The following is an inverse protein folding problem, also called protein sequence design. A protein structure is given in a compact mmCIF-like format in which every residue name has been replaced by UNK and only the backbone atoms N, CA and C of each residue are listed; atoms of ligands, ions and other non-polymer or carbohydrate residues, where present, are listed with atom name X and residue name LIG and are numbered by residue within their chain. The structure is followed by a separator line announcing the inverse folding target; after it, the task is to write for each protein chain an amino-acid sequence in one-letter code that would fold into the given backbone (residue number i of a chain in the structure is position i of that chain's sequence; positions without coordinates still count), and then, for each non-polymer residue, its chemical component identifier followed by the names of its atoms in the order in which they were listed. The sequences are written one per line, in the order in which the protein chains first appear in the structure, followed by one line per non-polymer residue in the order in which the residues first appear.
data_IF_067876580447
#
_entry.id   IF_067876580447
#
_cell.length_a   1.000
_cell.length_b   1.000
_cell.length_c   1.000
_cell.angle_alpha   90.00
_cell.angle_beta   90.00
_cell.angle_gamma   90.00
#
_symmetry.space_group_name_H-M   'P 1'
#
loop_
_entity.id
_entity.type
_entity.pdbx_description
1 polymer ?
#
# COMPACT_ATOMS: atom_id res chain seq x y z
N UNK A 1 -28.49 32.21 7.57
CA UNK A 1 -27.53 31.01 8.25
C UNK A 1 -27.45 30.01 7.18
N UNK A 2 -26.98 29.95 5.76
CA UNK A 2 -26.97 28.91 4.85
C UNK A 2 -25.87 27.99 5.11
N UNK A 3 -26.51 26.74 5.06
CA UNK A 3 -26.07 25.33 5.45
C UNK A 3 -25.27 25.00 4.71
N UNK A 4 -23.66 24.98 5.29
CA UNK A 4 -22.49 24.57 4.16
C UNK A 4 -22.78 23.32 3.95
N UNK A 5 -22.99 22.29 2.89
CA UNK A 5 -22.52 20.82 2.35
C UNK A 5 -21.37 20.60 3.15
N UNK A 6 -20.83 19.32 3.60
CA UNK A 6 -19.70 18.93 4.08
C UNK A 6 -19.14 18.93 2.58
N UNK A 7 -17.58 18.95 2.52
CA UNK A 7 -16.92 18.78 1.11
C UNK A 7 -16.84 17.49 0.99
N UNK A 8 -16.80 17.15 0.08
CA UNK A 8 -16.55 15.39 0.18
C UNK A 8 -15.33 15.63 -0.14
N UNK A 9 -14.10 14.34 0.50
CA UNK A 9 -12.66 14.44 0.35
C UNK A 9 -12.60 13.78 -1.30
N UNK A 10 -11.58 15.01 -2.35
CA UNK A 10 -10.97 13.52 -3.09
C UNK A 10 -9.74 13.75 -3.13
N UNK A 11 -9.64 12.68 -3.95
CA UNK A 11 -8.30 11.48 -4.64
C UNK A 11 -7.38 13.31 -5.03
N UNK A 12 -6.13 13.02 -5.10
CA UNK A 12 -5.63 14.02 -5.84
C UNK A 12 -5.60 14.23 -7.49
N UNK A 13 -6.73 13.53 -7.61
CA UNK A 13 -7.15 13.53 -9.30
C UNK A 13 -8.26 14.08 -9.42
N UNK A 14 -9.08 14.26 -8.40
CA UNK A 14 -10.45 15.06 -7.77
C UNK A 14 -11.28 13.80 -7.72
N UNK A 15 -11.24 12.32 -7.85
CA UNK A 15 -12.15 11.63 -7.65
C UNK A 15 -12.70 11.83 -5.80
N UNK A 16 -14.12 11.48 -6.11
CA UNK A 16 -14.81 11.15 -4.63
C UNK A 16 -14.17 9.90 -3.46
N UNK A 17 -13.47 10.04 -2.46
CA UNK A 17 -12.92 8.84 -1.72
C UNK A 17 -14.68 8.55 -1.06
N UNK A 18 -14.74 7.48 -1.45
CA UNK A 18 -15.93 6.25 -1.18
C UNK A 18 -16.37 6.14 0.60
N UNK A 19 -17.13 6.40 1.22
CA UNK A 19 -17.57 5.97 2.15
C UNK A 19 -17.87 4.37 2.35
N UNK A 20 -17.16 3.48 2.95
CA UNK A 20 -17.51 2.15 3.04
C UNK A 20 -19.03 2.05 3.97
N UNK A 21 -19.95 1.98 3.33
CA UNK A 21 -21.49 0.89 3.65
C UNK A 21 -20.92 -0.07 4.48
N UNK A 22 -21.25 -0.04 5.92
CA UNK A 22 -21.48 -1.09 6.41
C UNK A 22 -22.47 -2.45 5.92
N UNK A 23 -22.93 -3.52 5.74
CA UNK A 23 -23.84 -4.18 5.11
C UNK A 23 -24.36 -4.77 6.54
N UNK A 24 -25.20 -4.25 7.20
CA UNK A 24 -26.06 -4.86 8.24
C UNK A 24 -27.19 -6.32 7.43
N UNK A 25 -27.53 -7.22 7.76
CA UNK A 25 -28.29 -7.79 6.94
C UNK A 25 -29.77 -8.01 7.30
N UNK A 26 -31.07 -7.96 6.97
CA UNK A 26 -32.34 -8.51 6.92
C UNK A 26 -32.96 -8.85 6.18
N UNK A 27 -33.41 -9.86 5.54
CA UNK A 27 -34.16 -10.92 5.07
C UNK A 27 -35.70 -10.06 4.49
N UNK A 28 -36.11 -11.08 3.18
CA UNK A 28 -37.23 -11.14 3.08
C UNK A 28 -38.02 -10.18 2.75
N UNK A 29 -38.01 -10.67 0.38
CA UNK A 29 -39.59 -11.31 0.20
C UNK A 29 -39.80 -11.56 -1.06
N UNK A 30 -40.57 -13.19 -1.54
CA UNK A 30 -40.55 -13.24 -2.33
C UNK A 30 -42.01 -12.65 -3.40
N UNK A 31 -41.33 -12.45 -4.63
CA UNK A 31 -43.24 -12.09 -5.43
C UNK A 31 -42.59 -12.33 -6.67
N UNK A 32 -43.16 -13.87 -7.18
CA UNK A 32 -43.44 -14.18 -8.61
C UNK A 32 -43.92 -12.97 -9.22
N UNK A 33 -43.40 -13.40 -10.56
CA UNK A 33 -44.28 -13.14 -12.20
C UNK A 33 -43.11 -12.32 -13.01
N UNK A 34 -43.63 -13.52 -14.04
CA UNK A 34 -43.11 -13.64 -15.36
C UNK A 34 -41.72 -14.25 -16.41
N UNK A 35 -41.91 -14.96 -16.64
CA UNK A 35 -41.31 -15.47 -17.86
C UNK A 35 -41.41 -15.23 -19.33
N UNK A 36 -40.92 -13.83 -19.59
CA UNK A 36 -40.69 -13.66 -21.32
C UNK A 36 -39.59 -12.92 -21.37
N UNK A 37 -38.87 -12.88 -20.41
CA UNK A 37 -37.59 -12.11 -20.82
C UNK A 37 -36.10 -12.85 -20.40
N UNK A 38 -36.01 -14.10 -20.72
CA UNK A 38 -34.71 -15.19 -20.50
C UNK A 38 -34.00 -14.93 -21.80
N UNK A 39 -34.18 -14.54 -22.75
CA UNK A 39 -33.72 -14.72 -24.22
C UNK A 39 -32.99 -13.61 -24.60
N UNK A 40 -33.82 -12.26 -23.93
CA UNK A 40 -32.95 -10.86 -24.28
C UNK A 40 -32.19 -10.44 -22.83
N UNK A 41 -31.80 -10.95 -22.07
CA UNK A 41 -31.09 -11.34 -20.77
C UNK A 41 -29.98 -11.61 -20.94
N UNK A 42 -30.05 -13.13 -21.76
CA UNK A 42 -28.84 -13.77 -22.27
C UNK A 42 -28.02 -13.18 -23.26
N UNK A 43 -28.57 -12.56 -24.23
CA UNK A 43 -28.23 -11.88 -24.83
C UNK A 43 -27.41 -10.61 -24.86
N UNK A 44 -28.16 -9.79 -23.69
CA UNK A 44 -27.45 -8.47 -23.10
C UNK A 44 -26.02 -8.94 -22.20
N UNK A 45 -25.87 -10.05 -21.62
CA UNK A 45 -24.87 -10.76 -20.75
C UNK A 45 -23.79 -10.92 -21.66
N UNK A 46 -24.14 -11.40 -23.30
CA UNK A 46 -22.88 -11.92 -23.85
C UNK A 46 -22.44 -10.55 -24.59
N UNK A 47 -23.02 -9.48 -24.32
CA UNK A 47 -22.65 -8.15 -25.10
C UNK A 47 -21.71 -7.09 -24.10
N UNK A 48 -21.79 -7.23 -23.04
CA UNK A 48 -21.30 -6.34 -21.94
C UNK A 48 -21.97 -5.24 -21.81
N UNK A 49 -22.14 -4.50 -20.91
CA UNK A 49 -22.63 -3.20 -20.44
C UNK A 49 -21.84 -2.70 -21.60
N UNK A 50 -23.10 -1.61 -22.08
CA UNK A 50 -22.75 -0.49 -23.21
C UNK A 50 -21.35 0.64 -22.48
N UNK A 51 -21.07 1.57 -23.23
CA UNK A 51 -20.39 2.95 -22.26
C UNK A 51 -21.63 3.78 -21.73
N UNK A 52 -23.03 3.93 -22.22
CA UNK A 52 -23.56 4.53 -21.57
C UNK A 52 -24.34 3.52 -20.17
N UNK A 53 -24.58 2.43 -20.18
CA UNK A 53 -24.94 1.84 -19.05
C UNK A 53 -24.08 1.87 -18.03
N UNK A 54 -23.03 1.66 -18.32
CA UNK A 54 -21.22 2.06 -17.33
C UNK A 54 -21.53 3.63 -16.99
N UNK A 55 -21.94 4.64 -17.95
CA UNK A 55 -22.26 5.91 -16.90
C UNK A 55 -23.21 5.89 -16.39
N UNK A 56 -24.62 5.32 -16.75
CA UNK A 56 -25.54 5.60 -15.86
C UNK A 56 -25.57 4.88 -14.46
N UNK A 57 -24.74 3.51 -14.41
CA UNK A 57 -24.46 3.43 -13.18
C UNK A 57 -23.37 3.35 -12.58
N UNK A 58 -22.55 4.77 -12.94
CA UNK A 58 -21.92 5.13 -12.56
C UNK A 58 -20.28 4.86 -11.88
N UNK A 59 -20.10 3.50 -12.58
CA UNK A 59 -18.97 2.26 -12.14
C UNK A 59 -18.60 1.78 -13.08
N UNK A 60 -17.11 1.56 -13.54
CA UNK A 60 -16.48 0.79 -14.51
C UNK A 60 -15.62 -0.30 -13.72
N UNK A 61 -15.91 -1.49 -13.58
CA UNK A 61 -15.31 -2.64 -13.17
C UNK A 61 -14.29 -2.78 -14.23
N UNK A 62 -13.06 -2.65 -13.54
CA UNK A 62 -11.99 -3.20 -13.75
C UNK A 62 -10.98 -4.72 -13.25
N UNK A 63 -11.19 -5.88 -14.35
CA UNK A 63 -10.53 -6.79 -13.80
C UNK A 63 -9.00 -6.78 -14.04
N UNK A 64 -8.27 -7.22 -13.16
CA UNK A 64 -6.73 -7.38 -13.25
C UNK A 64 -6.16 -8.51 -11.54
N UNK A 65 -4.84 -8.65 -12.08
CA UNK A 65 -4.03 -9.72 -11.33
C UNK A 65 -3.26 -8.62 -10.37
N UNK A 66 -2.79 -9.34 -8.99
CA UNK A 66 -2.39 -8.65 -7.64
C UNK A 66 -0.46 -8.20 -8.75
N UNK A 67 0.25 -7.25 -8.57
CA UNK A 67 1.52 -6.90 -8.70
C UNK A 67 1.94 -5.45 -8.97
N UNK A 68 3.07 -5.60 -9.41
CA UNK A 68 4.13 -3.98 -9.11
C UNK A 68 3.21 -2.78 -10.13
N UNK A 69 2.85 -3.77 -11.56
CA UNK A 69 2.37 -2.77 -12.90
C UNK A 69 1.36 -2.90 -12.90
N UNK A 70 0.25 -3.87 -12.31
CA UNK A 70 -1.01 -3.75 -12.48
C UNK A 70 -2.13 -3.42 -11.30
N UNK A 71 -2.29 -4.01 -10.39
CA UNK A 71 -3.05 -3.19 -9.35
C UNK A 71 -1.97 -4.19 -7.72
N UNK A 72 -1.99 -2.86 -6.37
CA UNK A 72 -1.90 -3.21 -5.49
C UNK A 72 -2.24 -2.09 -4.42
N UNK A 73 -2.52 -2.32 -3.36
CA UNK A 73 -3.04 -1.11 -2.51
C UNK A 73 -1.36 -0.81 -1.71
N UNK A 74 -1.19 0.38 -2.01
CA UNK A 74 -0.74 1.43 -1.04
C UNK A 74 -1.48 2.19 -0.39
N UNK A 75 -1.44 2.06 1.16
CA UNK A 75 -2.08 2.92 2.05
C UNK A 75 -3.39 3.07 2.11
N UNK A 76 -3.89 2.58 1.47
CA UNK A 76 -4.96 2.44 1.13
C UNK A 76 -5.75 2.80 -0.14
N UNK A 77 -4.58 3.20 -0.67
CA UNK A 77 -4.82 3.49 -2.34
C UNK A 77 -4.32 2.69 -3.57
N UNK A 78 -5.27 2.59 -4.11
CA UNK A 78 -4.82 1.84 -5.44
C UNK A 78 -3.60 2.24 -6.35
N UNK A 79 -2.42 1.40 -6.51
CA UNK A 79 -1.28 1.93 -7.41
C UNK A 79 -1.04 0.23 -8.38
N UNK A 80 0.10 1.16 -9.08
CA UNK A 80 0.26 0.45 -10.49
C UNK A 80 -0.05 1.03 -11.53
N UNK A 81 0.81 1.06 -12.44
CA UNK A 81 0.42 1.53 -13.74
C UNK A 81 -0.90 1.52 -14.47
N UNK A 82 -1.19 -0.11 -14.69
CA UNK A 82 -2.12 0.00 -15.21
C UNK A 82 -3.60 0.30 -14.69
N UNK A 83 -3.40 -0.05 -12.98
CA UNK A 83 -4.06 0.69 -12.21
C UNK A 83 -4.86 2.17 -12.21
N UNK A 84 -3.54 2.88 -12.53
CA UNK A 84 -3.90 4.60 -12.73
C UNK A 84 -4.00 4.98 -13.85
N UNK A 85 -3.85 3.96 -15.08
CA UNK A 85 -4.66 4.40 -16.48
C UNK A 85 -5.48 3.89 -16.71
N UNK A 86 -6.53 3.33 -15.65
CA UNK A 86 -7.61 2.87 -15.64
C UNK A 86 -8.47 3.67 -15.10
N UNK A 87 -8.00 4.26 -13.51
CA UNK A 87 -8.17 5.02 -13.14
C UNK A 87 -9.08 6.40 -13.59
N UNK A 88 -7.72 7.06 -14.25
CA UNK A 88 -7.41 8.26 -15.33
C UNK A 88 -8.61 7.94 -16.07
N UNK A 89 -9.02 6.66 -17.08
CA UNK A 89 -9.93 6.54 -17.87
C UNK A 89 -11.66 6.37 -17.45
N UNK A 90 -11.61 5.75 -16.34
CA UNK A 90 -12.54 6.47 -15.55
C UNK A 90 -13.18 7.62 -15.09
N UNK A 91 -12.13 8.49 -14.69
CA UNK A 91 -12.47 9.88 -14.54
C UNK A 91 -12.86 10.86 -15.74
N UNK A 92 -12.30 10.47 -16.88
CA UNK A 92 -12.49 10.95 -18.15
C UNK A 92 -13.95 10.65 -18.69
N UNK A 93 -14.40 9.16 -18.51
CA UNK A 93 -15.77 9.36 -18.89
C UNK A 93 -17.18 9.51 -17.71
N UNK A 94 -16.53 10.21 -16.53
CA UNK A 94 -17.26 10.73 -15.54
C UNK A 94 -18.00 9.47 -14.45
N UNK A 95 -16.92 8.29 -14.19
CA UNK A 95 -17.40 7.10 -13.60
C UNK A 95 -16.61 6.70 -12.25
N UNK A 96 -16.76 6.05 -11.13
CA UNK A 96 -15.95 5.70 -10.41
C UNK A 96 -15.28 4.53 -10.69
N UNK A 97 -14.11 3.73 -10.13
CA UNK A 97 -13.49 2.83 -10.68
C UNK A 97 -13.27 1.51 -9.63
N UNK A 98 -14.32 0.48 -10.14
CA UNK A 98 -14.12 -0.58 -8.82
C UNK A 98 -13.25 -1.46 -9.37
N UNK A 99 -12.45 -2.02 -8.23
CA UNK A 99 -11.72 -2.89 -8.53
C UNK A 99 -11.84 -4.45 -8.50
N UNK A 100 -11.69 -5.21 -9.23
CA UNK A 100 -12.05 -6.99 -9.19
C UNK A 100 -10.68 -7.76 -9.49
N UNK A 101 -9.96 -8.02 -8.63
CA UNK A 101 -8.71 -8.80 -8.41
C UNK A 101 -8.93 -10.16 -8.79
N UNK A 102 -8.86 -10.73 -9.60
CA UNK A 102 -8.39 -11.99 -10.22
C UNK A 102 -7.35 -12.96 -9.97
N UNK A 103 -7.17 -14.37 -10.04
CA UNK A 103 -6.11 -15.29 -9.38
C UNK A 103 -5.21 -15.24 -10.95
N UNK A 104 -5.82 -15.08 -12.19
CA UNK A 104 -4.70 -15.24 -13.06
C UNK A 104 -5.71 -14.57 -14.32
N UNK A 105 -5.29 -14.66 -15.72
CA UNK A 105 -5.62 -14.36 -17.15
C UNK A 105 -6.91 -15.10 -17.26
N UNK A 106 -7.50 -16.48 -17.17
CA UNK A 106 -8.21 -16.87 -17.25
C UNK A 106 -9.71 -17.07 -16.65
N UNK A 107 -9.24 -16.82 -15.12
CA UNK A 107 -10.13 -16.26 -14.72
C UNK A 107 -11.12 -15.01 -14.72
N UNK A 108 -9.78 -14.02 -14.95
CA UNK A 108 -10.36 -12.46 -16.00
C UNK A 108 -11.46 -12.32 -17.15
N UNK A 109 -10.63 -13.50 -17.79
CA UNK A 109 -11.49 -13.59 -18.94
C UNK A 109 -13.13 -14.61 -18.44
N UNK A 110 -13.33 -15.50 -17.81
CA UNK A 110 -14.45 -15.92 -17.48
C UNK A 110 -15.21 -15.10 -16.63
N UNK A 111 -15.04 -13.90 -15.56
CA UNK A 111 -15.40 -12.74 -15.26
C UNK A 111 -16.07 -12.06 -16.56
N UNK A 112 -15.41 -11.65 -17.30
CA UNK A 112 -15.79 -10.64 -18.40
C UNK A 112 -16.90 -11.19 -18.86
N UNK A 113 -16.41 -12.43 -19.29
CA UNK A 113 -17.54 -13.48 -20.28
C UNK A 113 -18.61 -13.47 -19.43
N UNK A 114 -18.51 -13.29 -17.97
CA UNK A 114 -20.30 -13.62 -17.17
C UNK A 114 -20.74 -11.94 -16.94
N UNK A 115 -19.78 -10.73 -17.74
CA UNK A 115 -20.83 -9.98 -17.40
C UNK A 115 -20.48 -8.89 -15.80
N UNK A 116 -19.52 -9.91 -15.24
CA UNK A 116 -18.93 -9.24 -13.85
C UNK A 116 -17.65 -8.94 -13.76
N UNK A 117 -17.30 -8.10 -14.76
CA UNK A 117 -16.67 -6.97 -14.94
C UNK A 117 -16.36 -6.17 -16.74
N UNK A 118 -15.95 -4.80 -16.71
CA UNK A 118 -16.40 -4.43 -17.83
C UNK A 118 -14.84 -4.51 -18.86
N UNK A 119 -14.01 -4.54 -18.29
CA UNK A 119 -12.41 -4.34 -18.54
C UNK A 119 -11.68 -5.12 -18.34
N UNK A 120 -11.03 -5.84 -18.92
CA UNK A 120 -9.41 -6.71 -18.77
C UNK A 120 -7.92 -5.34 -18.82
N UNK A 121 -8.02 -4.67 -17.82
CA UNK A 121 -6.78 -3.87 -17.50
C UNK A 121 -5.49 -4.34 -17.12
N UNK A 122 -5.40 -5.57 -18.15
CA UNK A 122 -3.75 -5.69 -18.32
C UNK A 122 -3.51 -6.20 -19.62
N UNK A 123 -1.89 -5.97 -19.84
CA UNK A 123 -1.78 -6.15 -21.14
C UNK A 123 -1.73 -7.70 -21.50
N UNK A 124 -2.84 -8.09 -22.13
CA UNK A 124 -3.15 -9.44 -22.83
C UNK A 124 -2.32 -9.52 -24.08
N UNK A 125 -1.47 -10.86 -24.79
CA UNK A 125 -1.17 -11.30 -25.97
C UNK A 125 -2.53 -11.30 -26.97
N UNK A 126 -2.55 -11.03 -27.95
CA UNK A 126 -2.80 -11.11 -29.08
C UNK A 126 -3.56 -12.22 -29.41
N UNK A 127 -2.36 -13.36 -29.19
CA UNK A 127 -2.42 -14.35 -29.50
C UNK A 127 -3.30 -15.21 -28.62
N UNK A 128 -3.95 -15.12 -27.34
CA UNK A 128 -4.71 -15.78 -26.87
C UNK A 128 -5.89 -16.07 -27.33
N UNK A 129 -6.50 -15.39 -28.02
CA UNK A 129 -7.57 -15.91 -29.52
C UNK A 129 -7.30 -17.29 -30.11
N UNK A 130 -6.07 -17.48 -30.49
CA UNK A 130 -5.92 -18.54 -31.09
C UNK A 130 -5.64 -19.85 -30.59
N UNK A 131 -5.91 -20.02 -29.33
CA UNK A 131 -5.85 -21.70 -28.73
C UNK A 131 -4.28 -21.71 -29.08
N UNK A 132 -3.12 -21.41 -29.43
CA UNK A 132 -1.76 -21.34 -29.22
C UNK A 132 -0.99 -21.62 -28.38
N UNK A 133 -0.25 -22.80 -27.85
CA UNK A 133 0.38 -22.87 -26.66
C UNK A 133 1.69 -21.98 -27.11
N UNK A 134 1.92 -20.75 -25.98
CA UNK A 134 2.64 -20.19 -25.88
C UNK A 134 4.23 -21.28 -25.59
N UNK A 135 4.92 -21.23 -26.51
CA UNK A 135 6.25 -22.29 -26.36
C UNK A 135 7.40 -20.58 -25.46
N UNK A 136 7.32 -20.44 -24.85
CA UNK A 136 8.19 -19.24 -23.93
C UNK A 136 8.71 -19.92 -22.31
N UNK A 137 10.06 -20.30 -22.50
CA UNK A 137 10.43 -20.55 -21.39
C UNK A 137 10.31 -21.75 -20.23
N UNK A 138 11.60 -22.16 -20.00
CA UNK A 138 11.12 -23.38 -18.84
C UNK A 138 11.22 -22.79 -17.70
N UNK A 139 9.59 -22.50 -17.37
CA UNK A 139 9.64 -22.42 -15.48
C UNK A 139 8.02 -22.67 -15.54
N UNK A 140 7.96 -24.53 -15.52
CA UNK A 140 6.45 -24.83 -14.77
C UNK A 140 5.64 -24.16 -13.90
N UNK A 141 5.04 -23.23 -13.76
CA UNK A 141 4.14 -23.09 -13.00
C UNK A 141 2.63 -23.81 -14.69
N UNK A 142 2.24 -24.58 -14.22
CA UNK A 142 0.90 -25.15 -15.20
C UNK A 142 -0.10 -24.61 -15.25
N UNK A 143 -0.14 -23.25 -16.74
CA UNK A 143 -1.17 -23.47 -17.13
C UNK A 143 -1.56 -24.35 -17.90
N UNK A 144 -2.86 -25.55 -16.84
CA UNK A 144 -3.72 -26.50 -17.09
C UNK A 144 -4.51 -25.91 -18.60
N UNK A 145 -4.38 -26.50 -19.70
CA UNK A 145 -5.39 -26.62 -20.80
C UNK A 145 -6.90 -26.89 -20.27
N UNK A 146 -7.31 -25.69 -20.57
CA UNK A 146 -8.73 -26.05 -20.41
C UNK A 146 -9.45 -27.05 -21.60
N UNK A 147 -9.08 -28.07 -21.45
CA UNK A 147 -10.08 -28.67 -22.12
C UNK A 147 -11.55 -29.19 -21.27
N UNK A 148 -12.64 -28.08 -21.45
CA UNK A 148 -13.92 -28.58 -21.67
C UNK A 148 -14.83 -26.80 -21.92
N UNK A 149 -15.52 -27.45 -23.37
CA UNK A 149 -16.16 -26.58 -24.44
C UNK A 149 -15.69 -25.44 -25.13
N UNK A 150 -15.64 -25.76 -26.28
CA UNK A 150 -15.12 -24.61 -26.83
C UNK A 150 -15.94 -23.41 -27.33
N UNK A 151 -16.27 -22.45 -26.15
CA UNK A 151 -16.99 -21.40 -26.40
C UNK A 151 -15.90 -20.41 -26.44
N UNK A 152 -16.05 -19.75 -27.99
CA UNK A 152 -15.59 -19.06 -28.75
C UNK A 152 -14.73 -17.95 -27.65
N UNK A 153 -13.96 -17.67 -27.16
CA UNK A 153 -12.85 -16.57 -26.63
C UNK A 153 -13.76 -15.08 -27.15
N UNK A 154 -14.65 -14.29 -26.73
CA UNK A 154 -15.49 -13.06 -27.08
C UNK A 154 -14.55 -11.92 -26.29
N UNK A 155 -13.23 -11.63 -27.14
CA UNK A 155 -12.81 -10.26 -26.39
C UNK A 155 -12.11 -9.41 -27.40
N UNK A 156 -12.66 -8.23 -27.13
CA UNK A 156 -12.47 -6.72 -28.21
C UNK A 156 -11.24 -6.33 -27.36
N UNK A 157 -10.03 -6.17 -28.18
CA UNK A 157 -8.52 -5.57 -27.33
C UNK A 157 -8.84 -4.11 -28.02
N UNK A 158 -9.50 -3.44 -26.92
CA UNK A 158 -9.03 -1.67 -27.40
C UNK A 158 -7.71 -1.53 -25.92
N UNK A 159 -7.86 0.30 -26.40
CA UNK A 159 -6.88 1.18 -25.57
C UNK A 159 -5.43 0.82 -25.17
N UNK A 160 -4.90 0.55 -24.23
CA UNK A 160 -3.86 0.64 -23.66
C UNK A 160 -2.81 -0.51 -23.91
N UNK A 161 -1.57 -0.16 -24.74
CA UNK A 161 -0.71 -1.04 -25.63
C UNK A 161 0.43 -0.64 -24.92
N UNK A 162 1.28 -1.27 -24.09
CA UNK A 162 2.69 -0.85 -23.72
C UNK A 162 3.68 -1.32 -24.59
N UNK A 163 3.14 -1.95 -25.57
CA UNK A 163 4.34 -2.69 -26.15
C UNK A 163 4.27 -2.53 -27.70
N UNK A 164 4.10 -1.72 -28.20
CA UNK A 164 3.81 -1.11 -29.77
C UNK A 164 2.30 -1.91 -30.60
N UNK A 165 1.97 -2.85 -29.47
CA UNK A 165 0.55 -3.43 -30.52
C UNK A 165 0.68 -4.94 -29.73
N UNK A 166 1.45 -5.54 -29.39
CA UNK A 166 1.76 -6.86 -28.86
C UNK A 166 1.25 -7.13 -27.75
N UNK A 167 0.85 -6.58 -27.04
CA UNK A 167 -0.04 -6.52 -25.92
C UNK A 167 -1.02 -5.54 -25.84
N UNK A 168 -2.58 -5.38 -25.25
CA UNK A 168 -3.74 -4.67 -25.83
C UNK A 168 -4.42 -5.16 -24.16
N UNK A 169 -5.09 -4.30 -23.49
CA UNK A 169 -6.63 -4.34 -22.96
C UNK A 169 -7.56 -4.58 -23.58
N UNK A 170 -8.35 -5.43 -23.02
CA UNK A 170 -9.90 -6.30 -23.51
C UNK A 170 -10.83 -6.14 -22.76
N UNK A 171 -11.93 -5.49 -23.79
CA UNK A 171 -13.20 -5.94 -23.41
C UNK A 171 -14.03 -6.99 -23.63
N UNK A 172 -15.39 -7.12 -23.66
CA UNK A 172 -16.31 -7.78 -24.67
C UNK A 172 -16.81 -7.87 -25.75
N UNK A 173 -16.75 -8.51 -26.72
CA UNK A 173 -15.90 -8.56 -28.21
C UNK A 173 -17.55 -7.58 -28.50
N UNK A 174 -18.68 -7.89 -28.37
CA UNK A 174 -19.85 -6.96 -28.18
C UNK A 174 -19.94 -5.34 -27.95
N UNK A 175 -18.75 -4.64 -26.96
CA UNK A 175 -18.71 -3.82 -26.59
C UNK A 175 -17.89 -2.73 -27.26
N UNK A 176 -18.27 -1.97 -28.51
CA UNK A 176 -17.70 -1.33 -29.47
C UNK A 176 -17.55 0.37 -29.11
N UNK A 177 -18.35 0.80 -27.89
CA UNK A 177 -18.74 1.93 -27.88
C UNK A 177 -17.52 2.34 -26.57
N UNK A 178 -17.32 1.28 -25.64
CA UNK A 178 -16.05 1.26 -24.57
C UNK A 178 -15.03 1.25 -25.69
N UNK A 179 -14.75 0.42 -26.57
CA UNK A 179 -13.64 0.14 -27.22
C UNK A 179 -13.04 1.58 -27.75
N UNK A 180 -13.92 1.98 -28.52
CA UNK A 180 -13.59 3.22 -29.52
C UNK A 180 -13.39 4.14 -28.40
N UNK A 181 -13.88 4.75 -27.69
CA UNK A 181 -13.65 5.61 -26.63
C UNK A 181 -12.50 5.54 -25.79
N UNK A 182 -12.05 4.21 -25.67
CA UNK A 182 -10.81 4.08 -24.91
C UNK A 182 -9.68 3.75 -26.05
N UNK A 183 -9.96 3.68 -27.48
CA UNK A 183 -8.80 3.71 -28.29
C UNK A 183 -8.69 5.51 -28.78
N UNK A 184 -9.65 6.04 -28.65
CA UNK A 184 -9.68 7.29 -29.08
C UNK A 184 -9.04 8.32 -27.50
N UNK A 185 -9.03 7.73 -26.50
CA UNK A 185 -8.89 8.38 -25.27
C UNK A 185 -6.97 7.96 -24.99
N UNK A 186 -6.84 6.88 -25.41
CA UNK A 186 -5.20 5.88 -25.12
C UNK A 186 -4.32 7.05 -25.90
N UNK A 187 -3.18 7.76 -25.81
CA UNK A 187 -2.52 7.87 -26.27
C UNK A 187 -0.70 7.11 -25.63
N UNK A 188 0.24 7.01 -26.09
CA UNK A 188 1.25 6.55 -26.04
C UNK A 188 1.79 7.28 -24.76
N UNK A 189 2.17 8.50 -24.88
CA UNK A 189 2.55 9.53 -23.98
C UNK A 189 2.14 9.72 -22.76
N UNK A 190 0.42 8.64 -22.73
CA UNK A 190 0.23 8.58 -21.11
C UNK A 190 1.02 8.29 -20.63
N UNK A 191 1.56 6.63 -20.80
CA UNK A 191 2.71 5.95 -19.93
C UNK A 191 3.32 6.56 -19.94
N UNK A 192 3.94 7.25 -20.14
CA UNK A 192 5.58 7.99 -18.93
C UNK A 192 5.25 8.31 -18.77
N UNK A 193 4.00 9.81 -18.30
CA UNK A 193 3.12 10.16 -17.50
C UNK A 193 3.33 10.04 -16.03
N UNK A 194 2.28 9.16 -16.05
CA UNK A 194 1.49 7.99 -15.54
C UNK A 194 3.08 7.36 -14.11
N UNK A 195 3.44 6.68 -14.95
CA UNK A 195 4.90 6.38 -14.53
C UNK A 195 5.48 7.39 -13.66
N UNK A 196 6.07 8.44 -14.42
CA UNK A 196 6.16 10.37 -13.86
C UNK A 196 5.72 9.78 -12.61
N UNK A 197 4.51 10.10 -12.78
CA UNK A 197 3.62 10.57 -11.34
C UNK A 197 3.35 9.58 -10.16
N UNK A 198 3.38 8.28 -10.12
CA UNK A 198 3.69 7.15 -9.98
C UNK A 198 5.09 7.33 -9.11
N UNK A 199 5.85 7.58 -9.47
CA UNK A 199 7.09 7.79 -9.14
C UNK A 199 7.54 8.99 -8.27
N UNK A 200 6.82 10.02 -8.51
CA UNK A 200 6.74 10.91 -7.77
C UNK A 200 6.14 10.67 -6.54
N UNK A 201 4.88 10.13 -6.50
CA UNK A 201 4.03 9.97 -5.23
C UNK A 201 4.83 9.02 -4.29
N UNK A 202 5.25 7.86 -5.25
CA UNK A 202 5.75 6.94 -4.32
C UNK A 202 7.32 7.37 -3.45
N UNK A 203 7.53 8.78 -3.69
CA UNK A 203 8.75 9.22 -3.51
C UNK A 203 8.31 10.07 -1.94
N UNK A 204 9.40 10.34 -0.69
CA UNK A 204 9.33 11.18 0.44
C UNK A 204 8.95 12.76 -0.69
N UNK A 205 9.66 13.06 -1.74
CA UNK A 205 9.23 14.72 -2.17
C UNK A 205 7.74 14.88 -2.16
N UNK A 206 6.77 13.92 -2.43
CA UNK A 206 5.65 14.23 -2.38
C UNK A 206 4.51 14.40 -0.81
N UNK A 207 5.67 14.10 0.27
CA UNK A 207 4.82 14.24 1.38
C UNK A 207 5.23 15.77 1.85
N UNK A 208 4.35 16.93 2.05
CA UNK A 208 4.33 18.31 1.97
C UNK A 208 4.93 18.50 3.63
N UNK A 209 6.12 19.19 3.89
CA UNK A 209 6.57 18.66 5.77
C UNK A 209 8.22 20.15 5.91
N UNK A 210 8.05 20.43 6.29
CA UNK A 210 9.24 20.73 6.63
C UNK A 210 10.01 20.41 7.83
N UNK A 211 11.38 20.22 7.01
CA UNK A 211 12.27 18.87 7.51
C UNK A 211 13.37 19.86 8.60
N UNK A 212 13.07 19.27 10.06
CA UNK A 212 13.44 19.61 11.39
C UNK A 212 14.78 18.88 11.54
N UNK A 213 16.05 19.44 12.32
CA UNK A 213 17.15 18.99 12.32
C UNK A 213 16.85 17.30 13.14
N UNK A 214 18.07 16.45 12.82
CA UNK A 214 17.55 15.07 13.64
C UNK A 214 17.72 15.21 15.03
N UNK A 215 18.59 16.27 15.26
CA UNK A 215 18.96 16.47 17.16
C UNK A 215 18.52 18.27 16.92
N UNK A 216 17.52 18.93 17.84
CA UNK A 216 17.39 20.10 18.71
C UNK A 216 18.85 20.47 19.33
N UNK A 217 19.55 19.89 20.35
CA UNK A 217 20.59 20.24 20.86
C UNK A 217 21.56 18.33 21.02
N UNK A 218 22.14 17.84 20.40
CA UNK A 218 23.27 17.07 20.30
C UNK A 218 24.12 17.12 21.55
N UNK A 219 24.41 18.20 21.89
CA UNK A 219 25.34 18.07 23.20
C UNK A 219 24.69 17.98 24.40
N UNK A 220 23.33 18.51 24.65
CA UNK A 220 22.38 18.17 25.58
C UNK A 220 21.42 16.57 25.57
N UNK A 221 21.94 16.21 24.76
CA UNK A 221 20.89 14.89 24.29
C UNK A 221 19.50 15.40 23.82
N UNK A 222 18.91 16.68 23.74
CA UNK A 222 17.62 16.89 23.34
C UNK A 222 17.74 16.76 21.80
N UNK A 223 16.52 15.78 21.18
CA UNK A 223 16.14 15.56 20.28
C UNK A 223 15.47 16.03 19.44
N UNK A 224 14.26 16.17 19.97
CA UNK A 224 13.07 17.43 19.88
C UNK A 224 12.62 18.21 20.84
N UNK A 225 11.71 18.73 20.51
CA UNK A 225 10.57 19.58 21.27
C UNK A 225 9.91 18.69 21.99
N UNK A 226 9.40 17.91 20.82
CA UNK A 226 8.28 16.63 21.68
C UNK A 226 8.89 15.58 21.93
N UNK A 227 10.21 15.77 23.24
CA UNK A 227 10.59 14.20 23.62
C UNK A 227 9.79 14.30 24.69
N UNK A 228 9.10 15.33 25.38
CA UNK A 228 8.21 14.97 26.77
C UNK A 228 7.17 14.20 25.95
N UNK A 229 6.57 13.83 24.86
CA UNK A 229 5.52 13.25 24.41
C UNK A 229 5.68 11.98 24.30
N UNK A 230 6.88 11.64 23.68
CA UNK A 230 8.03 10.29 23.50
C UNK A 230 8.26 9.70 24.76
N UNK A 231 8.69 10.36 25.85
CA UNK A 231 8.69 9.76 27.45
C UNK A 231 7.47 9.34 28.11
N UNK A 232 6.46 10.37 27.93
CA UNK A 232 5.35 10.65 28.17
C UNK A 232 4.25 8.77 27.91
N UNK A 233 4.52 8.61 26.65
CA UNK A 233 3.49 7.58 25.78
C UNK A 233 4.19 6.01 25.38
N UNK A 234 5.80 6.37 26.07
CA UNK A 234 6.37 5.43 25.52
C UNK A 234 5.97 3.94 26.53
N UNK A 235 5.34 3.63 27.57
CA UNK A 235 4.88 2.64 28.45
C UNK A 235 3.36 2.41 27.91
N UNK A 236 2.82 3.30 27.02
CA UNK A 236 1.64 2.55 26.39
C UNK A 236 2.06 2.45 24.56
N UNK A 237 3.25 2.61 24.14
CA UNK A 237 3.40 2.52 22.98
C UNK A 237 4.28 0.95 23.35
N UNK A 238 4.87 0.53 24.70
CA UNK A 238 5.55 -0.33 24.99
C UNK A 238 6.89 -0.47 24.06
N UNK A 239 7.69 0.99 24.00
CA UNK A 239 8.83 0.82 23.34
C UNK A 239 9.68 1.97 23.80
N UNK A 240 10.97 1.57 23.79
CA UNK A 240 12.12 2.96 23.98
C UNK A 240 11.29 4.01 23.07
N UNK A 241 11.35 5.03 24.50
CA UNK A 241 11.17 6.78 23.90
C UNK A 241 11.53 7.63 22.85
N UNK A 242 13.11 6.67 22.57
CA UNK A 242 14.18 7.54 21.44
C UNK A 242 13.74 6.66 19.86
N UNK A 243 13.19 5.38 20.26
CA UNK A 243 12.70 4.48 18.78
C UNK A 243 11.49 5.21 18.58
N UNK A 244 10.29 5.62 19.51
CA UNK A 244 9.43 6.79 18.55
C UNK A 244 9.66 7.72 18.57
N UNK A 245 10.58 8.76 18.72
CA UNK A 245 11.21 9.69 18.41
C UNK A 245 12.21 9.24 17.14
N UNK A 246 12.68 8.16 16.70
CA UNK A 246 13.17 7.70 15.27
C UNK A 246 11.91 7.35 14.20
N UNK A 247 11.63 6.89 14.80
CA UNK A 247 10.07 6.66 13.79
C UNK A 247 9.25 7.97 13.45
N UNK A 248 8.71 8.81 14.78
CA UNK A 248 8.29 10.46 14.33
C UNK A 248 9.34 11.04 13.27
N UNK A 249 10.72 10.74 13.44
CA UNK A 249 11.59 11.47 12.33
C UNK A 249 11.36 11.23 10.95
N UNK A 250 11.26 10.13 11.06
CA UNK A 250 11.13 8.91 9.94
C UNK A 250 9.75 9.30 8.69
N UNK A 251 8.89 9.67 9.90
CA UNK A 251 7.39 9.47 9.51
C UNK A 251 7.14 11.47 8.76
N UNK A 252 7.70 12.65 9.97
CA UNK A 252 7.21 13.46 9.44
C UNK A 252 8.70 14.46 9.46
N UNK A 253 10.23 14.07 9.79
CA UNK A 253 10.84 15.11 10.17
C UNK A 253 10.21 16.06 11.49
N UNK A 254 9.68 15.45 12.30
CA UNK A 254 9.15 16.30 14.06
C UNK A 254 8.12 17.26 12.89
N UNK A 255 7.89 17.28 11.89
CA UNK A 255 6.57 18.58 11.60
C UNK A 255 5.01 18.02 11.74
N UNK A 256 4.58 18.94 12.61
CA UNK A 256 3.10 18.31 13.23
C UNK A 256 1.98 18.37 11.77
N UNK A 257 2.49 19.14 11.02
CA UNK A 257 1.52 19.54 9.78
C UNK A 257 2.31 19.25 8.84
N UNK A 258 2.57 17.72 8.36
CA UNK A 258 3.15 17.37 7.70
C UNK A 258 2.16 16.58 7.35
N UNK A 259 1.76 16.45 5.62
CA UNK A 259 0.64 15.63 4.90
C UNK A 259 1.29 14.88 3.87
N UNK A 260 1.10 13.71 3.79
CA UNK A 260 1.69 12.98 2.80
C UNK A 260 0.67 12.57 1.53
N UNK A 261 0.55 12.99 0.42
CA UNK A 261 -0.63 12.62 -0.85
C UNK A 261 -1.78 11.65 -0.61
N UNK A 262 -1.26 10.53 0.30
CA UNK A 262 -2.14 9.43 0.42
C UNK A 262 -2.75 9.91 1.68
N UNK A 263 -2.91 10.69 2.21
CA UNK A 263 -3.23 11.79 3.46
C UNK A 263 -3.29 11.12 4.51
N UNK A 264 -2.05 10.44 5.02
CA UNK A 264 -1.13 10.49 6.11
C UNK A 264 -1.10 11.75 6.69
N UNK A 265 -1.41 12.07 8.09
CA UNK A 265 -1.42 13.67 8.89
C UNK A 265 -0.54 13.15 10.06
N UNK A 266 0.37 14.62 10.50
CA UNK A 266 0.95 14.97 11.48
C UNK A 266 2.24 14.12 11.76
N UNK A 267 2.80 14.21 13.01
CA UNK A 267 4.15 13.82 13.25
C UNK A 267 4.32 12.27 13.80
N UNK A 268 2.75 11.59 13.24
CA UNK A 268 3.36 10.03 13.37
C UNK A 268 2.85 9.72 11.94
N UNK A 269 2.05 10.86 11.19
CA UNK A 269 1.53 10.45 9.73
C UNK A 269 0.85 9.09 10.00
N UNK A 270 -0.31 9.26 10.85
CA UNK A 270 -1.43 8.76 11.10
C UNK A 270 -2.14 8.71 9.39
N UNK A 271 -3.06 7.68 8.83
CA UNK A 271 -4.09 7.84 7.73
C UNK A 271 -5.42 8.02 8.97
N UNK A 272 -6.25 8.61 7.78
CA UNK A 272 -8.04 8.78 7.91
C UNK A 272 -8.52 7.54 8.77
N UNK A 273 -8.40 6.25 7.90
CA UNK A 273 -8.65 4.86 8.50
C UNK A 273 -8.15 4.85 9.80
N UNK A 274 -7.08 5.20 9.80
CA UNK A 274 -6.19 4.79 11.56
C UNK A 274 -6.75 5.45 12.36
N UNK A 275 -6.70 6.89 12.25
CA UNK A 275 -7.39 7.89 12.94
C UNK A 275 -8.75 7.65 13.52
N UNK A 276 -9.47 7.27 13.08
CA UNK A 276 -11.23 6.58 12.81
C UNK A 276 -11.28 5.79 13.84
N UNK A 277 -10.34 4.39 13.96
CA UNK A 277 -10.40 3.09 14.14
C UNK A 277 -9.63 3.94 15.82
N UNK A 278 -8.60 4.68 16.21
CA UNK A 278 -8.01 5.00 17.13
C UNK A 278 -9.02 6.24 17.65
N UNK A 279 -9.96 6.21 17.65
CA UNK A 279 -11.09 7.56 18.31
C UNK A 279 -10.32 8.83 17.64
N UNK A 280 -9.60 9.12 17.23
CA UNK A 280 -8.80 10.64 17.00
C UNK A 280 -9.37 11.26 15.40
N UNK A 281 -10.18 12.18 16.43
CA UNK A 281 -10.96 13.03 15.27
C UNK A 281 -9.87 14.17 14.49
N UNK A 282 -10.24 13.74 13.09
CA UNK A 282 -9.57 15.30 12.43
C UNK A 282 -9.25 15.97 12.73
N UNK A 283 -9.75 16.71 13.38
CA UNK A 283 -9.84 18.14 13.58
C UNK A 283 -8.32 18.11 14.85
N UNK A 284 -8.22 17.18 15.31
CA UNK A 284 -6.84 16.84 16.56
C UNK A 284 -5.68 16.10 15.88
N UNK A 285 -5.75 16.05 14.43
CA UNK A 285 -4.90 15.24 13.95
C UNK A 285 -3.19 15.63 13.56
N UNK A 286 -3.75 16.91 13.46
CA UNK A 286 -2.14 18.00 13.90
C UNK A 286 -2.08 18.27 15.37
N UNK A 287 -2.95 17.72 16.31
CA UNK A 287 -2.20 18.21 17.53
C UNK A 287 -1.09 17.29 18.21
N UNK A 288 0.01 18.05 18.28
CA UNK A 288 1.33 16.45 18.78
C UNK A 288 0.89 16.29 19.77
N UNK A 289 0.37 16.09 20.76
CA UNK A 289 -0.10 14.99 21.53
C UNK A 289 -0.81 14.23 21.28
N UNK A 290 -1.91 14.87 20.86
CA UNK A 290 -3.14 13.38 20.45
C UNK A 290 -2.10 12.74 19.21
N UNK A 291 -1.58 13.06 18.12
CA UNK A 291 -1.31 12.34 17.78
C UNK A 291 -0.42 11.42 17.79
N UNK A 292 0.78 11.53 18.70
CA UNK A 292 1.81 10.73 18.92
C UNK A 292 0.70 9.59 20.38
N UNK A 293 0.00 10.24 20.83
CA UNK A 293 -0.63 9.41 22.15
C UNK A 293 -1.49 7.99 21.16
N UNK A 294 -2.38 8.98 19.90
CA UNK A 294 -2.56 8.09 19.15
C UNK A 294 -1.67 7.08 18.59
N UNK A 295 -0.78 7.61 17.90
CA UNK A 295 0.04 6.55 17.48
C UNK A 295 0.84 5.38 18.31
N UNK A 296 1.12 5.87 19.49
CA UNK A 296 1.61 4.73 21.14
C UNK A 296 0.56 3.61 20.83
N UNK A 297 -0.77 4.48 21.12
CA UNK A 297 -1.63 3.03 21.16
C UNK A 297 -1.40 2.31 19.88
N UNK A 298 -1.88 2.66 18.27
CA UNK A 298 -1.58 1.65 17.80
C UNK A 298 -0.36 0.80 17.72
N UNK A 299 0.94 1.47 18.32
CA UNK A 299 1.91 0.46 18.22
C UNK A 299 1.93 -0.54 19.35
N UNK A 300 0.82 -0.29 20.09
CA UNK A 300 1.01 -1.37 21.15
C UNK A 300 -0.17 -2.29 20.52
N UNK A 301 -0.96 -2.18 19.66
CA UNK A 301 -1.87 -2.45 19.16
C UNK A 301 -1.12 -3.45 18.15
N UNK A 302 -0.33 -2.90 17.76
CA UNK A 302 0.38 -3.81 16.12
C UNK A 302 1.34 -4.70 17.16
N UNK A 303 2.26 -4.32 17.77
CA UNK A 303 2.75 -5.59 18.86
C UNK A 303 1.45 -6.60 19.51
N UNK A 304 0.41 -6.05 19.93
CA UNK A 304 -0.22 -7.16 20.75
C UNK A 304 -0.43 -8.41 19.10
N UNK A 305 -0.90 -7.78 17.33
CA UNK A 305 -0.88 -9.06 17.12
C UNK A 305 0.49 -9.82 16.70
N UNK A 306 1.67 -9.26 17.12
CA UNK A 306 2.64 -10.21 16.93
C UNK A 306 3.19 -10.36 18.40
N UNK A 307 2.00 -11.17 19.26
CA UNK A 307 2.25 -11.71 20.76
C UNK A 307 3.19 -13.07 20.43
N UNK A 308 2.79 -14.05 19.61
CA UNK A 308 3.75 -14.70 19.16
C UNK A 308 5.57 -14.83 18.71
N UNK A 309 5.70 -13.61 18.89
CA UNK A 309 7.18 -13.16 19.13
C UNK A 309 7.87 -12.74 20.29
N UNK A 310 8.42 -13.91 20.72
CA UNK A 310 8.69 -13.73 22.38
C UNK A 310 9.61 -12.87 22.78
N UNK A 311 10.47 -12.33 22.09
CA UNK A 311 11.24 -11.37 22.09
C UNK A 311 11.04 -9.63 21.87
N UNK A 312 10.81 -8.94 22.98
CA UNK A 312 9.98 -7.52 22.72
C UNK A 312 10.90 -6.56 21.83
N UNK A 313 12.30 -7.22 22.03
CA UNK A 313 13.38 -6.19 20.47
C UNK A 313 12.44 -6.32 19.46
N UNK A 314 12.74 -8.10 19.23
CA UNK A 314 12.41 -8.16 17.76
C UNK A 314 10.50 -7.72 17.57
N UNK A 315 9.49 -7.90 18.65
CA UNK A 315 8.22 -7.19 18.07
C UNK A 315 8.32 -6.34 18.08
N UNK A 316 8.73 -5.42 18.54
CA UNK A 316 9.20 -3.81 18.00
C UNK A 316 9.33 -3.69 16.51
N UNK A 317 10.36 -4.44 16.08
CA UNK A 317 10.85 -4.42 14.68
C UNK A 317 9.88 -4.67 14.00
N UNK A 318 9.09 -5.71 14.22
CA UNK A 318 7.49 -6.18 13.53
C UNK A 318 6.83 -5.24 13.44
N UNK A 319 6.52 -4.51 14.44
CA UNK A 319 5.18 -3.35 14.90
C UNK A 319 5.84 -2.00 13.68
N UNK A 320 7.07 -2.00 13.99
CA UNK A 320 7.12 -0.63 12.70
C UNK A 320 7.13 -1.22 11.50
N UNK A 321 7.59 -2.63 11.06
CA UNK A 321 7.38 -2.77 9.57
C UNK A 321 5.89 -2.89 9.42
N UNK A 322 5.04 -3.35 10.26
CA UNK A 322 3.55 -3.49 10.08
C UNK A 322 2.73 -2.44 9.98
N UNK A 323 3.51 -1.10 10.53
CA UNK A 323 3.06 0.36 10.89
C UNK A 323 3.00 1.13 9.38
N UNK A 324 4.42 0.77 8.61
CA UNK A 324 4.57 0.55 6.91
C UNK A 324 4.07 0.53 6.05
N UNK A 325 3.98 -1.01 6.03
CA UNK A 325 4.00 -1.99 5.14
C UNK A 325 2.33 -2.58 5.03
N UNK A 326 1.61 -2.69 6.44
CA UNK A 326 0.76 -3.48 6.75
C UNK A 326 0.84 -4.85 7.79
N UNK A 327 0.26 -4.79 8.35
CA UNK A 327 0.46 -6.00 9.23
C UNK A 327 0.63 -8.03 8.61
N UNK A 328 -0.71 -7.61 7.36
CA UNK A 328 -1.53 -9.18 6.60
C UNK A 328 0.34 -8.89 5.71
N UNK A 329 0.43 -7.97 5.24
CA UNK A 329 2.22 -8.67 4.55
C UNK A 329 3.46 -8.99 5.11
N UNK A 330 3.14 -8.49 6.28
CA UNK A 330 4.48 -8.91 7.26
C UNK A 330 4.20 -10.07 7.68
N UNK A 331 2.36 -10.88 8.22
CA UNK A 331 2.60 -12.33 8.34
C UNK A 331 3.15 -13.37 7.29
N UNK A 332 2.68 -12.48 5.91
CA UNK A 332 2.61 -13.50 4.86
C UNK A 332 4.44 -13.37 4.41
N UNK A 333 5.06 -12.75 4.76
CA UNK A 333 6.69 -12.95 5.11
C UNK A 333 7.19 -13.57 6.09
N UNK A 334 6.44 -13.61 7.64
CA UNK A 334 6.93 -14.72 8.36
C UNK A 334 6.16 -16.46 7.76
N UNK A 335 5.54 -16.16 6.89
CA UNK A 335 5.35 -17.75 6.70
C UNK A 335 6.04 -17.87 5.35
N UNK A 336 6.49 -17.47 4.65
CA UNK A 336 7.55 -17.56 3.65
C UNK A 336 8.90 -17.72 4.44
N UNK A 337 8.91 -17.19 5.56
CA UNK A 337 10.21 -17.40 6.07
C UNK A 337 10.39 -18.65 7.29
N UNK A 338 9.05 -19.05 7.57
CA UNK A 338 8.93 -20.62 7.80
C UNK A 338 8.81 -21.57 7.11
N UNK A 339 8.42 -21.52 5.82
CA UNK A 339 8.45 -22.42 4.34
C UNK A 339 9.68 -22.58 4.22
N UNK A 340 10.42 -21.94 4.13
CA UNK A 340 12.13 -22.00 3.15
C UNK A 340 12.67 -22.23 4.70
N UNK A 341 12.34 -22.77 6.19
CA UNK A 341 13.44 -22.91 7.00
C UNK A 341 13.89 -21.88 8.10
N UNK A 342 13.52 -20.60 8.04
CA UNK A 342 14.01 -19.26 8.46
C UNK A 342 13.62 -19.46 9.75
N UNK A 343 13.86 -18.75 10.71
CA UNK A 343 13.21 -18.56 12.28
C UNK A 343 11.65 -17.17 12.12
N UNK A 344 10.58 -17.55 11.94
CA UNK A 344 9.85 -16.02 11.80
C UNK A 344 9.47 -15.13 13.02
N UNK A 345 10.50 -15.49 14.05
CA UNK A 345 10.64 -14.21 15.01
C UNK A 345 11.75 -14.05 15.24
N UNK A 346 12.50 -13.91 14.38
CA UNK A 346 13.60 -12.85 13.80
C UNK A 346 13.33 -12.12 12.72
N UNK A 347 13.15 -10.58 13.11
CA UNK A 347 13.19 -9.83 11.91
C UNK A 347 14.68 -9.99 10.61
N UNK A 348 15.75 -10.48 11.04
CA UNK A 348 16.68 -10.34 10.21
C UNK A 348 16.07 -11.64 9.17
N UNK A 349 15.47 -12.58 9.62
CA UNK A 349 15.35 -13.35 8.47
C UNK A 349 14.08 -13.22 7.99
N UNK A 350 12.89 -12.64 8.70
CA UNK A 350 11.46 -12.18 7.83
C UNK A 350 12.12 -10.81 6.97
N UNK A 351 12.64 -9.94 7.27
CA UNK A 351 13.11 -9.07 6.45
C UNK A 351 13.32 -9.53 5.11
N UNK A 352 13.90 -10.46 5.18
CA UNK A 352 14.49 -10.91 3.40
C UNK A 352 13.22 -11.48 2.80
N UNK A 353 12.35 -12.12 3.27
CA UNK A 353 10.94 -11.99 2.87
C UNK A 353 10.17 -11.18 2.44
N UNK A 354 10.17 -10.23 3.52
CA UNK A 354 9.50 -9.20 2.78
C UNK A 354 10.03 -7.85 1.34
N UNK A 355 11.21 -8.21 1.52
CA UNK A 355 12.56 -8.18 0.39
C UNK A 355 11.88 -8.67 -0.88
N UNK A 356 11.70 -10.26 -1.10
CA UNK A 356 11.15 -10.97 -2.03
C UNK A 356 9.83 -11.05 -2.11
N UNK A 357 8.60 -10.26 -1.44
CA UNK A 357 7.37 -10.29 -1.69
C UNK A 357 7.14 -9.31 -3.20
N UNK A 358 8.30 -8.16 -3.36
CA UNK A 358 8.53 -7.67 -4.59
C UNK A 358 8.61 -8.46 -5.59
N UNK A 359 8.78 -9.96 -5.36
CA UNK A 359 9.24 -10.58 -7.24
C UNK A 359 7.98 -11.81 -6.74
N UNK A 360 7.41 -12.37 -7.99
CA UNK A 360 6.39 -13.06 -8.56
C UNK A 360 6.85 -14.35 -8.04
N UNK A 361 7.65 -15.10 -7.84
CA UNK A 361 7.87 -16.30 -6.96
C UNK A 361 7.42 -16.45 -5.98
N UNK A 362 7.54 -15.63 -5.01
CA UNK A 362 7.20 -14.91 -3.45
C UNK A 362 5.92 -14.76 -3.54
N UNK A 363 5.18 -13.53 -4.06
CA UNK A 363 4.30 -13.09 -3.68
C UNK A 363 2.77 -13.85 -4.23
N UNK A 364 3.00 -14.69 -5.28
CA UNK A 364 2.54 -15.86 -6.06
C UNK A 364 2.33 -17.12 -5.46
N UNK A 365 3.06 -17.19 -3.95
CA UNK A 365 3.38 -18.58 -3.50
C UNK A 365 2.06 -18.79 -2.66
N UNK A 366 1.73 -20.08 -2.62
CA UNK A 366 0.27 -20.68 -2.18
C UNK A 366 0.20 -20.06 -0.72
N UNK A 367 1.36 -20.00 0.35
CA UNK A 367 1.30 -19.43 1.38
C UNK A 367 1.03 -17.37 1.83
N UNK A 368 1.25 -17.26 0.76
CA UNK A 368 0.93 -15.81 0.64
C UNK A 368 -0.31 -15.25 0.22
N UNK A 369 -1.33 -14.98 1.12
CA UNK A 369 -2.58 -14.50 0.80
C UNK A 369 -2.79 -12.62 0.47
N UNK A 370 -1.92 -12.08 0.60
CA UNK A 370 -2.25 -10.45 0.19
C UNK A 370 -1.18 -10.31 -1.00
N UNK A 371 -0.38 -11.45 -1.35
CA UNK A 371 0.20 -10.66 -2.91
C UNK A 371 1.32 -9.56 -2.59
N UNK A 372 1.69 -9.13 -3.85
CA UNK A 372 2.34 -8.16 -3.98
C UNK A 372 2.77 -6.83 -2.54
N UNK A 373 3.88 -6.56 -1.72
CA UNK A 373 4.04 -5.82 -1.53
C UNK A 373 5.68 -4.62 -1.88
N UNK A 374 5.51 -3.66 -1.55
CA UNK A 374 6.35 -2.92 -1.50
C UNK A 374 7.89 -3.21 -0.76
N UNK A 375 8.22 -4.28 -0.51
CA UNK A 375 8.84 -4.54 0.74
C UNK A 375 10.17 -4.19 1.05
N UNK A 376 10.92 -3.25 0.25
CA UNK A 376 12.33 -2.57 -0.09
C UNK A 376 11.87 -1.36 0.40
N UNK A 377 10.55 -0.69 0.64
CA UNK A 377 10.48 0.83 1.38
C UNK A 377 10.28 0.10 2.77
N UNK A 378 9.60 -0.64 3.00
CA UNK A 378 9.25 -1.57 4.21
C UNK A 378 10.68 -1.70 5.36
N UNK A 379 11.65 -2.66 4.54
CA UNK A 379 13.23 -2.76 5.11
C UNK A 379 13.73 -1.78 5.33
N UNK A 380 14.01 -0.97 4.21
CA UNK A 380 14.85 0.60 4.56
C UNK A 380 14.19 1.23 5.94
N UNK A 381 12.79 1.37 6.04
CA UNK A 381 11.98 2.25 6.71
C UNK A 381 12.62 1.69 7.88
N UNK A 382 12.34 0.53 8.39
CA UNK A 382 13.06 0.22 9.88
C UNK A 382 14.77 -0.18 9.67
N UNK A 383 15.16 -0.15 9.04
CA UNK A 383 16.58 0.01 8.64
C UNK A 383 17.33 1.31 9.46
N UNK A 384 16.48 2.39 8.99
CA UNK A 384 16.93 3.74 8.98
C UNK A 384 16.20 4.20 10.41
N UNK A 385 15.51 3.86 11.00
CA UNK A 385 14.62 3.95 12.19
C UNK A 385 15.56 2.96 13.41
N UNK A 386 16.04 1.83 13.00
CA UNK A 386 17.30 1.44 14.26
C UNK A 386 18.45 2.15 14.08
N UNK A 387 19.08 2.66 12.86
CA UNK A 387 20.45 3.63 12.89
C UNK A 387 19.78 4.54 13.68
N UNK A 388 19.09 5.15 13.41
CA UNK A 388 18.49 6.91 13.97
C UNK A 388 18.37 6.64 15.30
N UNK A 389 18.03 5.44 16.17
CA UNK A 389 18.11 4.99 17.26
C UNK A 389 18.91 4.91 17.92
N UNK A 390 19.98 4.08 17.54
CA UNK A 390 20.88 3.86 17.68
C UNK A 390 22.10 5.05 17.52
N UNK A 391 21.58 6.10 16.76
CA UNK A 391 22.37 7.56 16.98
C UNK A 391 22.09 8.42 18.59
N UNK A 392 20.59 8.32 18.58
CA UNK A 392 20.31 8.84 19.54
C UNK A 392 20.18 8.18 21.08
N UNK A 393 21.12 6.77 20.92
CA UNK A 393 21.75 6.25 22.40
C UNK A 393 22.59 6.41 22.03
N UNK A 394 23.59 7.05 21.38
CA UNK A 394 25.19 7.24 21.26
C UNK A 394 25.88 6.23 20.72
N UNK A 395 25.26 5.50 19.88
CA UNK A 395 25.84 4.54 19.15
C UNK A 395 25.54 2.73 19.47
N UNK A 396 24.93 2.92 20.41
CA UNK A 396 24.40 1.61 21.22
C UNK A 396 23.59 0.60 20.25
N UNK A 397 23.94 -0.81 20.24
CA UNK A 397 23.31 -1.49 19.49
C UNK A 397 22.14 -2.08 20.14
N UNK A 398 21.14 -2.27 18.88
CA UNK A 398 19.68 -2.62 19.28
C UNK A 398 19.67 -3.32 19.93
N UNK A 399 19.93 -5.09 19.75
CA UNK A 399 20.00 -6.21 20.64
C UNK A 399 20.60 -6.04 21.84
N UNK A 400 21.24 -5.46 22.45
CA UNK A 400 22.36 -5.34 23.44
C UNK A 400 21.89 -4.02 24.57
N UNK A 401 20.48 -3.24 23.96
CA UNK A 401 20.63 -1.99 24.80
C UNK A 401 18.81 -1.60 24.79
N UNK A 402 17.99 -2.25 23.57
CA UNK A 402 16.60 -2.27 23.71
C UNK A 402 16.40 -3.16 24.53
N UNK A 403 15.87 -2.18 25.95
CA UNK A 403 14.86 -2.85 27.01
C UNK A 403 13.09 -2.22 26.95
N UNK A 404 12.40 -3.06 26.43
CA UNK A 404 11.49 -2.29 25.90
C UNK A 404 10.41 -2.36 27.28
N UNK A 405 10.02 -1.42 27.46
CA UNK A 405 9.13 -0.63 28.66
C UNK A 405 10.09 -0.20 30.13
N UNK A 406 10.03 1.01 30.64
CA UNK A 406 10.29 1.49 31.86
C UNK A 406 11.35 1.35 32.86
N UNK A 407 12.45 2.07 32.19
CA UNK A 407 13.25 2.75 33.10
C UNK A 407 13.60 4.31 33.21
N UNK A 408 12.85 4.91 34.02
CA UNK A 408 12.87 6.83 33.87
C UNK A 408 14.05 7.05 33.95
N UNK A 409 14.40 8.35 33.03
CA UNK A 409 15.81 8.82 33.42
C UNK A 409 16.74 8.55 34.97
N UNK A 410 17.72 7.38 35.01
CA UNK A 410 18.41 7.74 36.23
C UNK A 410 19.65 9.29 36.23
N UNK A 411 18.89 10.21 36.12
CA UNK A 411 19.63 10.94 36.66
C UNK A 411 20.91 10.78 37.49
N UNK A 412 22.31 10.19 36.83
CA UNK A 412 23.09 9.91 37.71
C UNK A 412 23.97 11.54 38.21
N UNK A 413 23.99 11.96 39.93
CA UNK A 413 24.73 12.34 39.86
C UNK A 413 25.96 12.07 39.69
N UNK A 414 26.91 12.53 39.58
CA UNK A 414 28.42 11.97 39.34
C UNK A 414 29.00 13.11 38.07
N UNK A 415 29.52 14.25 38.20
CA UNK A 415 30.65 14.75 37.99
C UNK A 415 32.20 13.86 38.61
N UNK A 416 33.03 13.51 37.46
CA UNK A 416 34.45 13.39 37.99
C UNK A 416 34.94 12.78 36.21
N UNK A 417 36.34 14.09 35.76
CA UNK A 417 37.30 13.60 35.41
C UNK A 417 37.50 12.69 34.17
N UNK A 418 37.26 13.09 33.59
CA UNK A 418 38.37 12.02 32.06
C UNK A 418 39.15 13.03 31.68
N UNK A 419 40.30 13.43 31.66
CA UNK A 419 41.40 14.15 30.82
C UNK A 419 41.70 12.75 29.72
N UNK A 420 41.41 12.97 28.54
CA UNK A 420 41.71 12.31 27.36
C UNK A 420 41.70 13.16 25.97
N UNK A 421 42.70 13.71 25.14
CA UNK A 421 43.67 14.18 23.84
C UNK A 421 43.06 13.85 22.93
N UNK A 422 42.72 15.04 22.11
CA UNK A 422 41.37 14.51 20.99
C UNK A 422 42.10 14.32 19.88
N UNK A 423 41.72 13.17 19.66
CA UNK A 423 42.00 12.20 18.29
C UNK A 423 41.08 13.19 17.16
N UNK A 424 42.09 13.70 16.34
CA UNK A 424 41.86 14.36 15.11
C UNK A 424 41.32 13.23 13.59
N UNK A 425 40.33 12.93 13.66
CA UNK A 425 39.44 11.96 12.84
C UNK A 425 39.16 13.00 11.58
N UNK A 426 39.70 13.07 10.99
CA UNK A 426 39.29 13.84 9.50
C UNK A 426 38.75 12.48 8.25
N UNK A 427 37.40 12.66 8.38
CA UNK A 427 36.46 11.75 7.19
C UNK A 427 35.42 12.76 6.30
N UNK A 428 36.07 13.33 5.33
CA UNK A 428 35.08 13.96 4.39
C UNK A 428 33.84 12.95 4.51
N UNK A 429 32.51 13.60 4.97
CA UNK A 429 31.03 12.95 4.45
C UNK A 429 30.62 14.31 3.43
N UNK A 430 30.93 14.57 2.53
CA UNK A 430 30.65 14.78 1.60
C UNK A 430 29.98 14.78 0.14
N UNK A 431 28.98 14.47 -0.23
CA UNK A 431 28.52 13.38 -0.98
C UNK A 431 28.29 12.20 -1.04
N UNK A 432 27.19 11.85 -0.79
CA UNK A 432 26.50 10.56 -1.05
C UNK A 432 24.87 10.86 -0.77
N UNK A 433 23.98 12.00 -0.82
CA UNK A 433 22.52 11.81 -0.52
C UNK A 433 21.91 12.96 -1.24
N UNK A 434 21.99 13.10 -2.55
CA UNK A 434 21.14 13.69 -3.49
C UNK A 434 20.50 12.94 -4.08
N UNK A 435 19.24 13.09 -4.01
CA UNK A 435 17.45 12.60 -4.47
C UNK A 435 17.23 11.36 -3.34
#
# INVERSE_FOLDING_TARGET
CADKKPQQELTPWGTPVGEVESMDGSDDEESDGNAADSDAGAQAQQRGLSLSDIQDNGELIMLTVNGPTTYYDYHNHGMGLQYLLCEKFAQQIGVSLRVEECKDTTEMIQKLQKGEGDIIAVPLPRHILKGEKSSAGKNKTAAKSVSGDSKTINLLFCGVTPDKGKTQWAGVGGNKSLADTLNGWFKPKLIANVKKEESFLLSTASIRRHVYSPFLNRSKGVISRYDHLFMRYSGTARMDWRLMAAQCYQESCFDPNAKSWAGACGLMQIMPSTAAHLGLPMSAIHDAEANVAAAARYMAELQGHFSDVGDPAQRALFALAAYNGGFHHIRDAMALTRKYGGNPQNWGHVREYVLRLTQPAYYGDPVVKYGYMRGTETADYVDRIRARWSEYCGGASFHESYRGGSRGPHIGRGADSFNGAPVKSKRNYQRKYHI
#
